data_IF_963857190629
#
_entry.id   IF_963857190629
#
_cell.length_a   1.000
_cell.length_b   1.000
_cell.length_c   1.000
_cell.angle_alpha   90.00
_cell.angle_beta   90.00
_cell.angle_gamma   90.00
#
_symmetry.space_group_name_H-M   'P 1'
#
loop_
_entity.id
_entity.type
_entity.pdbx_description
1 polymer ?
#
# COMPACT_ATOMS: atom_id res chain seq x y z
N UNK A 1 -18.90 -2.10 -8.28
CA UNK A 1 -19.36 -1.80 -7.07
C UNK A 1 -18.49 -1.58 -5.88
N UNK A 2 -17.46 -2.14 -5.58
CA UNK A 2 -16.22 -2.65 -4.45
C UNK A 2 -14.91 -2.02 -5.21
N UNK A 3 -14.86 -1.43 -6.56
CA UNK A 3 -13.76 -1.38 -6.91
C UNK A 3 -12.44 -2.19 -6.56
N UNK A 4 -12.30 -3.35 -6.50
CA UNK A 4 -11.23 -4.03 -5.95
C UNK A 4 -10.37 -4.80 -6.81
N UNK A 5 -9.94 -3.78 -7.93
CA UNK A 5 -8.68 -4.05 -9.07
C UNK A 5 -7.09 -4.39 -8.09
N UNK A 6 -6.90 -5.40 -9.26
CA UNK A 6 -5.36 -5.68 -9.35
C UNK A 6 -4.88 -4.55 -9.93
N UNK A 7 -4.62 -3.11 -9.26
CA UNK A 7 -3.50 -2.04 -9.80
C UNK A 7 -2.51 -1.91 -9.85
N UNK A 8 -1.79 -2.99 -9.47
CA UNK A 8 -0.69 -2.97 -9.29
C UNK A 8 0.36 -3.41 -10.43
N UNK A 9 1.67 -3.22 -10.60
CA UNK A 9 2.47 -4.33 -11.84
C UNK A 9 3.13 -5.42 -10.73
N UNK A 10 2.42 -6.86 -10.93
CA UNK A 10 3.20 -7.93 -10.70
C UNK A 10 4.50 -8.10 -10.47
N UNK A 11 4.96 -8.94 -9.34
CA UNK A 11 6.71 -9.22 -9.15
C UNK A 11 6.98 -10.43 -9.80
N UNK A 12 7.23 -10.54 -10.58
CA UNK A 12 8.37 -11.70 -10.93
C UNK A 12 9.75 -11.82 -10.24
N UNK A 13 9.26 -13.14 -9.55
CA UNK A 13 10.88 -13.54 -8.60
C UNK A 13 10.52 -14.65 -8.45
N UNK A 14 11.13 -15.27 -7.47
CA UNK A 14 11.63 -16.82 -7.27
C UNK A 14 11.42 -17.54 -5.76
N UNK A 15 10.41 -18.22 -5.50
CA UNK A 15 10.38 -19.23 -4.09
C UNK A 15 10.50 -20.61 -4.01
N UNK A 16 11.15 -21.28 -3.39
CA UNK A 16 10.98 -22.67 -3.22
C UNK A 16 12.16 -23.01 -4.57
N UNK A 17 12.81 -22.49 -5.31
CA UNK A 17 14.11 -22.28 -6.51
C UNK A 17 13.02 -22.47 -7.71
N UNK A 18 11.64 -21.98 -7.39
CA UNK A 18 11.20 -21.97 -9.14
C UNK A 18 10.44 -20.53 -9.27
N UNK A 19 10.15 -19.95 -10.52
CA UNK A 19 9.81 -18.95 -11.25
C UNK A 19 8.44 -18.47 -10.18
N UNK A 20 8.20 -17.38 -9.48
CA UNK A 20 6.67 -16.99 -9.56
C UNK A 20 6.26 -15.83 -9.32
N UNK A 21 4.96 -15.26 -9.25
CA UNK A 21 4.67 -13.95 -9.39
C UNK A 21 3.85 -13.62 -8.06
N UNK A 22 4.20 -12.58 -7.81
CA UNK A 22 3.26 -11.97 -6.45
C UNK A 22 2.54 -10.66 -6.58
N UNK A 23 1.78 -10.49 -6.32
CA UNK A 23 0.62 -9.20 -6.85
C UNK A 23 -0.58 -9.51 -5.44
N UNK A 24 -1.41 -8.50 -5.79
CA UNK A 24 -1.64 -7.47 -4.74
C UNK A 24 -2.90 -6.65 -4.82
N UNK A 25 -3.66 -6.28 -4.41
CA UNK A 25 -4.77 -4.99 -4.99
C UNK A 25 -5.44 -4.87 -3.45
N UNK A 26 -6.40 -3.70 -4.42
CA UNK A 26 -7.34 -3.08 -3.16
C UNK A 26 -8.50 -4.13 -2.13
N UNK A 27 -8.24 -5.19 -2.63
CA UNK A 27 -8.87 -6.05 -1.88
C UNK A 27 -8.47 -6.43 -0.38
N UNK A 28 -7.28 -6.18 -0.15
CA UNK A 28 -6.24 -6.04 1.22
C UNK A 28 -5.79 -8.00 1.03
N UNK A 29 -5.16 -8.17 -0.11
CA UNK A 29 -5.26 -9.61 -0.49
C UNK A 29 -3.48 -9.55 -1.09
N UNK A 30 -2.52 -10.58 -0.43
CA UNK A 30 -1.60 -10.91 -1.48
C UNK A 30 -1.87 -12.08 -2.00
N UNK A 31 -1.39 -12.24 -2.86
CA UNK A 31 -1.21 -13.78 -3.10
C UNK A 31 -0.13 -14.09 -4.38
N UNK A 32 0.33 -15.24 -4.27
CA UNK A 32 1.51 -15.86 -4.89
C UNK A 32 1.02 -16.90 -5.82
N UNK A 33 1.26 -16.89 -7.18
CA UNK A 33 1.08 -17.55 -8.30
C UNK A 33 2.34 -18.54 -8.71
N UNK A 34 2.40 -19.65 -9.57
CA UNK A 34 3.27 -20.45 -10.14
C UNK A 34 3.33 -19.61 -11.62
N UNK A 35 4.52 -19.64 -11.88
CA UNK A 35 4.83 -18.06 -13.27
C UNK A 35 4.24 -19.12 -14.37
N UNK A 36 4.28 -20.50 -14.55
CA UNK A 36 4.52 -21.22 -15.62
C UNK A 36 3.00 -21.07 -15.73
N UNK A 37 2.42 -21.63 -14.54
CA UNK A 37 1.21 -22.54 -14.75
C UNK A 37 -0.15 -21.38 -14.26
N UNK A 38 0.32 -20.64 -13.61
CA UNK A 38 -0.94 -20.03 -13.02
C UNK A 38 -1.56 -20.51 -11.36
N UNK A 39 -1.35 -21.27 -11.05
CA UNK A 39 -1.63 -22.39 -9.75
C UNK A 39 -1.68 -21.25 -8.55
N UNK A 40 -2.68 -21.10 -8.02
CA UNK A 40 -2.24 -19.99 -6.85
C UNK A 40 -1.78 -21.30 -5.91
N UNK A 41 -0.25 -20.46 -5.03
CA UNK A 41 -0.04 -21.10 -3.89
C UNK A 41 0.24 -20.87 -2.77
N UNK A 42 -0.13 -19.96 -2.46
CA UNK A 42 -0.64 -18.86 -0.98
C UNK A 42 -1.57 -17.51 -1.50
N UNK A 43 -2.17 -17.44 -0.48
CA UNK A 43 -2.92 -16.06 -0.36
C UNK A 43 -3.23 -15.71 0.80
N UNK A 44 -3.13 -14.39 1.35
CA UNK A 44 -2.70 -13.24 2.86
C UNK A 44 -3.37 -12.29 2.41
N UNK A 45 -4.31 -12.29 3.46
CA UNK A 45 -5.26 -10.80 3.72
C UNK A 45 -4.01 -9.86 4.55
N UNK A 46 -4.14 -9.06 4.08
CA UNK A 46 -3.00 -7.76 5.08
C UNK A 46 -4.14 -6.46 4.85
N UNK A 47 -4.16 -5.86 6.11
CA UNK A 47 -4.84 -4.53 6.63
C UNK A 47 -5.75 -4.84 7.59
N UNK A 48 -6.51 -3.72 7.16
CA UNK A 48 -7.98 -4.00 8.09
C UNK A 48 -8.95 -4.69 7.23
N UNK A 49 -9.61 -5.65 7.78
CA UNK A 49 -10.66 -6.43 7.08
C UNK A 49 -11.92 -6.31 7.52
N UNK A 50 -13.26 -6.41 7.11
CA UNK A 50 -14.51 -6.13 7.98
C UNK A 50 -15.05 -7.69 7.52
N UNK A 51 -14.82 -8.57 6.93
CA UNK A 51 -15.41 -9.79 7.16
C UNK A 51 -15.90 -10.01 5.69
N UNK A 52 -16.24 -8.92 4.55
CA UNK A 52 -16.75 -8.84 3.43
C UNK A 52 -16.60 -9.21 2.60
N UNK A 53 -14.77 -9.99 2.42
CA UNK A 53 -14.48 -9.67 1.03
C UNK A 53 -14.97 -11.21 0.66
N UNK A 54 -15.53 -11.99 1.11
CA UNK A 54 -16.15 -13.12 0.96
C UNK A 54 -17.94 -13.20 0.54
N UNK A 55 -18.49 -12.44 0.64
CA UNK A 55 -19.59 -12.04 0.56
C UNK A 55 -20.11 -11.74 -1.29
N UNK A 56 -21.48 -12.30 -1.45
CA UNK A 56 -21.56 -13.17 -2.49
C UNK A 56 -21.78 -11.83 -3.47
N UNK A 57 -22.12 -10.56 -3.40
CA UNK A 57 -21.80 -9.76 -3.91
C UNK A 57 -20.40 -8.91 -4.30
N UNK A 58 -19.72 -9.77 -3.78
CA UNK A 58 -17.94 -9.28 -3.77
C UNK A 58 -17.26 -10.27 -4.72
N UNK A 59 -18.24 -11.23 -5.24
CA UNK A 59 -17.15 -12.42 -5.71
C UNK A 59 -17.91 -12.64 -7.12
N UNK A 60 -17.09 -12.67 -8.21
CA UNK A 60 -17.22 -12.59 -9.49
C UNK A 60 -18.48 -13.57 -10.05
N UNK A 61 -18.99 -14.64 -9.18
CA UNK A 61 -19.84 -15.51 -8.99
C UNK A 61 -21.17 -14.81 -8.89
N UNK A 62 -21.48 -13.60 -8.39
CA UNK A 62 -22.64 -13.13 -7.56
C UNK A 62 -23.69 -13.11 -9.10
N UNK A 63 -24.52 -14.18 -9.02
CA UNK A 63 -25.58 -14.18 -9.95
C UNK A 63 -26.20 -13.26 -10.09
N UNK A 64 -27.12 -12.28 -10.84
CA UNK A 64 -28.01 -11.26 -11.17
C UNK A 64 -29.06 -11.84 -10.40
N UNK A 65 -29.36 -11.54 -8.85
CA UNK A 65 -30.47 -11.64 -7.81
C UNK A 65 -30.09 -12.60 -7.41
N UNK A 66 -29.03 -13.33 -6.57
CA UNK A 66 -28.49 -13.41 -5.65
C UNK A 66 -28.01 -11.98 -4.90
N UNK A 67 -28.78 -12.32 -3.36
CA UNK A 67 -29.05 -11.18 -2.81
C UNK A 67 -28.60 -11.82 -1.40
N UNK A 68 -27.03 -11.09 -1.13
CA UNK A 68 -26.60 -11.32 0.05
C UNK A 68 -27.13 -10.60 0.98
N UNK A 69 -27.43 -10.27 2.42
CA UNK A 69 -28.32 -9.50 3.32
C UNK A 69 -27.42 -8.79 3.68
N UNK A 70 -26.63 -8.02 3.13
CA UNK A 70 -26.08 -6.39 3.37
C UNK A 70 -26.82 -5.87 4.18
N UNK A 71 -26.31 -5.40 5.56
CA UNK A 71 -26.53 -4.17 6.38
C UNK A 71 -27.02 -3.25 5.14
N UNK A 72 -28.37 -2.73 5.64
CA UNK A 72 -28.66 -1.08 4.43
C UNK A 72 -27.08 -0.17 4.48
N UNK A 73 -26.33 0.10 5.76
CA UNK A 73 -25.07 0.91 5.52
C UNK A 73 -24.56 0.07 6.45
N UNK A 74 -23.19 -0.29 5.75
CA UNK A 74 -21.64 -0.80 6.55
C UNK A 74 -20.65 0.33 6.34
N UNK A 75 -19.76 -0.18 6.87
CA UNK A 75 -18.06 0.03 6.79
C UNK A 75 -17.33 -1.23 5.98
N UNK A 76 -17.07 -0.44 4.30
CA UNK A 76 -16.25 -1.62 3.59
C UNK A 76 -14.95 -1.58 3.78
N UNK A 77 -13.78 -2.31 4.71
CA UNK A 77 -12.58 -2.37 4.71
C UNK A 77 -12.30 -2.95 4.44
N UNK A 78 -10.89 -3.82 3.29
CA UNK A 78 -10.39 -2.32 2.67
C UNK A 78 -11.78 -2.03 1.29
N UNK A 79 -11.69 -0.19 1.75
CA UNK A 79 -12.43 0.41 0.68
C UNK A 79 -12.06 0.56 -0.56
N UNK A 80 -12.83 1.06 -1.71
CA UNK A 80 -11.89 1.51 -2.94
C UNK A 80 -10.67 2.28 -2.96
N UNK A 81 -10.17 2.98 -1.56
CA UNK A 81 -8.62 3.56 -1.47
C UNK A 81 -8.11 2.98 -0.65
N UNK A 82 -8.77 1.24 0.01
CA UNK A 82 -7.72 0.79 1.14
C UNK A 82 -6.90 -0.48 0.10
N UNK A 83 -6.42 -1.33 1.11
CA UNK A 83 -5.93 -2.10 0.86
C UNK A 83 -4.23 -2.25 0.07
N UNK A 84 -3.62 -2.74 -1.20
CA UNK A 84 -2.59 -2.69 -1.92
C UNK A 84 -2.94 -1.77 -3.12
N UNK A 85 -2.73 -0.28 -2.98
CA UNK A 85 -2.84 0.61 -3.90
C UNK A 85 -1.67 0.68 -4.95
N UNK A 86 -0.49 0.38 -4.67
CA UNK A 86 0.84 0.62 -5.27
C UNK A 86 1.73 -0.57 -5.33
N UNK A 87 2.68 -0.40 -5.94
CA UNK A 87 3.88 -1.60 -6.20
C UNK A 87 4.64 -2.29 -4.84
N UNK A 88 4.42 -3.36 -5.24
CA UNK A 88 5.24 -4.30 -4.04
C UNK A 88 6.43 -4.31 -4.20
N UNK A 89 7.09 -5.06 -3.54
CA UNK A 89 8.30 -4.84 -3.78
C UNK A 89 9.28 -6.12 -3.25
N UNK A 90 10.60 -7.14 -3.74
CA UNK A 90 11.10 -8.42 -2.80
C UNK A 90 12.40 -8.03 -3.39
N UNK A 91 13.05 -8.65 -2.10
CA UNK A 91 14.97 -9.00 -2.29
C UNK A 91 15.03 -10.00 -2.34
N UNK A 92 13.59 -11.39 -3.13
CA UNK A 92 14.22 -12.85 -3.54
C UNK A 92 13.78 -13.65 -2.34
N UNK A 93 13.21 -13.41 -1.27
CA UNK A 93 13.50 -14.22 -0.07
C UNK A 93 11.78 -13.64 0.64
N UNK A 94 11.71 -12.43 0.53
CA UNK A 94 10.61 -11.43 1.42
C UNK A 94 9.78 -10.63 0.36
N UNK A 95 8.46 -10.25 0.25
CA UNK A 95 7.68 -9.40 -0.80
C UNK A 95 7.31 -8.53 0.32
N UNK A 96 7.31 -6.87 0.17
CA UNK A 96 6.85 -5.94 0.75
C UNK A 96 6.47 -4.97 0.19
N UNK A 97 4.84 -5.29 1.60
CA UNK A 97 3.68 -4.38 0.57
C UNK A 97 3.18 -3.15 1.44
N UNK A 98 3.19 -2.40 0.92
CA UNK A 98 2.60 -1.00 1.65
C UNK A 98 1.06 -0.83 1.68
N UNK A 99 0.41 -0.99 2.87
CA UNK A 99 -1.14 -1.59 2.62
C UNK A 99 -1.92 -0.09 3.25
N UNK A 100 -3.09 0.20 3.16
CA UNK A 100 -3.77 1.35 3.26
C UNK A 100 -5.16 0.91 4.26
N UNK A 101 -5.20 0.98 5.93
CA UNK A 101 -5.87 1.12 6.48
C UNK A 101 -6.69 2.19 6.30
N UNK A 102 -8.12 1.69 5.58
CA UNK A 102 -9.14 2.82 4.90
C UNK A 102 -10.83 2.09 4.65
N UNK A 103 -10.89 2.37 5.46
CA UNK A 103 -12.66 1.86 6.03
C UNK A 103 -13.11 3.33 5.19
N UNK A 104 -14.34 2.85 4.65
CA UNK A 104 -15.18 3.98 3.83
C UNK A 104 -16.88 3.43 4.21
N UNK A 105 -17.92 4.30 4.24
CA UNK A 105 -18.89 4.03 4.25
C UNK A 105 -19.58 3.24 2.86
N UNK A 106 -20.15 2.26 2.93
CA UNK A 106 -21.09 1.47 1.74
C UNK A 106 -22.64 1.49 2.03
N UNK A 107 -23.37 0.88 1.06
CA UNK A 107 -24.65 0.65 0.79
C UNK A 107 -24.90 -1.06 -0.25
N UNK A 108 -25.89 -1.48 0.01
CA UNK A 108 -25.90 -2.23 -1.04
C UNK A 108 -26.57 -2.05 -2.52
N UNK A 109 -26.66 -0.39 -2.55
CA UNK A 109 -26.19 -0.03 -4.05
C UNK A 109 -25.24 0.64 -4.13
N UNK A 110 -23.89 -0.17 -3.64
CA UNK A 110 -23.10 0.53 -3.89
C UNK A 110 -22.17 1.64 -3.19
N UNK A 111 -20.99 2.84 -3.11
CA UNK A 111 -20.06 3.35 -2.45
C UNK A 111 -21.25 4.80 -2.21
N UNK A 112 -21.46 5.21 -1.27
CA UNK A 112 -22.06 6.43 -0.89
C UNK A 112 -21.71 7.73 -1.10
N UNK A 113 -19.89 7.73 -1.02
CA UNK A 113 -19.37 9.29 -0.53
C UNK A 113 -19.10 9.62 -2.05
N UNK A 114 -18.77 11.00 -1.62
CA UNK A 114 -18.87 11.61 -3.14
C UNK A 114 -17.11 12.06 -2.98
N UNK A 115 -15.88 12.37 -3.75
CA UNK A 115 -14.78 12.26 -3.98
C UNK A 115 -14.38 13.87 -2.97
N UNK A 116 -14.97 14.61 -2.40
CA UNK A 116 -14.55 15.53 -1.30
C UNK A 116 -14.50 14.48 0.02
N UNK A 117 -15.52 13.87 0.17
CA UNK A 117 -15.45 12.78 1.92
C UNK A 117 -14.19 11.80 1.64
N UNK A 118 -13.65 11.19 0.58
CA UNK A 118 -13.14 10.22 0.17
C UNK A 118 -11.81 10.71 0.70
N UNK A 119 -11.45 12.10 -0.23
CA UNK A 119 -9.90 12.81 0.07
C UNK A 119 -9.80 12.79 2.01
N UNK A 120 -10.96 13.61 2.56
CA UNK A 120 -10.90 13.43 3.51
C UNK A 120 -10.74 12.41 4.34
N UNK A 121 -11.41 11.40 4.25
CA UNK A 121 -10.91 9.86 4.76
C UNK A 121 -9.47 8.84 4.51
N UNK A 122 -8.80 9.36 3.17
CA UNK A 122 -7.66 8.84 2.75
C UNK A 122 -6.77 9.82 3.94
N UNK A 123 -7.03 11.06 4.15
CA UNK A 123 -6.10 12.29 5.15
C UNK A 123 -6.00 11.91 6.38
N UNK A 124 -6.98 10.92 6.82
CA UNK A 124 -6.93 10.06 8.27
C UNK A 124 -6.83 8.72 8.08
N UNK A 125 -6.54 8.11 7.30
CA UNK A 125 -6.41 6.96 7.42
C UNK A 125 -5.13 6.57 7.41
N UNK A 126 -5.00 5.25 8.06
CA UNK A 126 -3.62 5.31 8.42
C UNK A 126 -3.29 3.86 7.54
N UNK A 127 -2.41 3.01 7.63
CA UNK A 127 -1.80 1.80 7.08
C UNK A 127 -0.69 1.33 7.14
N UNK A 128 -0.17 0.28 6.98
CA UNK A 128 1.15 -0.74 7.99
C UNK A 128 2.40 -0.88 6.13
N UNK A 129 3.25 -0.88 6.96
CA UNK A 129 4.52 -2.02 6.28
C UNK A 129 4.19 -3.74 6.67
N UNK A 130 4.30 -4.23 5.49
CA UNK A 130 3.84 -5.77 5.95
C UNK A 130 5.40 -6.22 4.82
N UNK A 131 6.01 -6.89 5.38
CA UNK A 131 6.68 -8.06 5.23
C UNK A 131 6.18 -10.01 5.33
N UNK A 132 6.42 -10.53 3.96
CA UNK A 132 5.95 -11.59 4.43
C UNK A 132 6.73 -12.87 3.50
N UNK A 133 6.81 -13.70 3.70
CA UNK A 133 8.18 -14.54 3.55
C UNK A 133 7.39 -15.24 2.23
N UNK A 134 8.52 -14.99 1.03
CA UNK A 134 8.07 -15.92 -0.36
C UNK A 134 7.77 -17.70 -0.12
N UNK A 135 8.54 -18.17 0.26
CA UNK A 135 8.41 -19.31 0.04
C UNK A 135 7.03 -19.67 1.30
N UNK A 136 6.49 -18.83 1.79
CA UNK A 136 5.59 -19.96 2.98
C UNK A 136 4.37 -18.94 3.04
N UNK A 137 4.28 -17.56 2.28
CA UNK A 137 3.06 -16.76 2.87
C UNK A 137 3.33 -16.11 3.95
N UNK A 138 4.16 -16.80 4.95
CA UNK A 138 3.91 -16.05 6.68
C UNK A 138 4.24 -14.42 6.22
N UNK A 139 3.06 -13.83 7.46
CA UNK A 139 3.84 -12.60 7.76
C UNK A 139 5.27 -12.89 8.53
N UNK A 140 5.99 -11.91 8.26
CA UNK A 140 7.96 -11.95 8.94
C UNK A 140 7.68 -11.15 9.92
N UNK A 141 6.67 -9.51 9.39
CA UNK A 141 6.77 -8.77 10.40
C UNK A 141 6.02 -7.70 9.84
N UNK A 142 5.03 -7.03 10.53
CA UNK A 142 3.90 -6.20 9.92
C UNK A 142 4.22 -4.88 11.34
N UNK A 143 4.34 -3.51 10.56
CA UNK A 143 4.64 -2.19 11.22
C UNK A 143 3.63 -1.10 10.69
N UNK A 144 3.04 -0.69 11.59
CA UNK A 144 1.98 0.17 11.60
C UNK A 144 2.48 1.79 11.35
N UNK A 145 2.03 1.94 10.58
CA UNK A 145 2.00 3.67 9.76
C UNK A 145 1.11 4.60 10.40
N UNK A 146 1.22 5.71 11.28
CA UNK A 146 -0.15 6.58 11.35
C UNK A 146 -0.86 7.33 10.09
N UNK A 147 0.17 6.76 8.77
CA UNK A 147 -0.56 7.89 7.47
C UNK A 147 -0.43 6.37 6.06
N UNK A 148 -1.82 6.60 5.29
CA UNK A 148 -1.28 5.56 4.62
C UNK A 148 -0.01 5.98 3.55
N UNK A 149 0.50 4.54 3.45
CA UNK A 149 1.67 4.42 2.74
C UNK A 149 1.37 4.44 1.36
N UNK A 150 1.01 5.54 0.59
CA UNK A 150 0.58 5.19 -1.09
C UNK A 150 1.97 5.46 -1.75
N UNK A 151 3.00 5.20 -1.12
CA UNK A 151 4.04 5.62 -1.38
C UNK A 151 4.94 3.84 -2.01
N UNK A 152 4.24 3.00 -2.54
CA UNK A 152 4.79 1.79 -2.55
C UNK A 152 6.07 1.36 -1.15
N UNK A 153 6.59 -0.05 -1.63
CA UNK A 153 7.18 -0.45 -1.21
C UNK A 153 8.24 -0.27 -2.02
N UNK A 154 9.70 0.38 -1.55
CA UNK A 154 11.09 -0.03 -2.25
C UNK A 154 11.90 -0.72 -1.69
N UNK A 155 12.88 -1.69 -1.92
CA UNK A 155 13.93 -2.50 -0.96
C UNK A 155 15.03 -2.09 -1.59
N UNK A 156 15.82 -2.02 -0.84
CA UNK A 156 17.49 -2.23 -1.47
C UNK A 156 18.22 -2.36 -0.27
N UNK A 157 19.30 -3.48 -0.50
CA UNK A 157 20.02 -4.20 0.27
C UNK A 157 19.03 -4.62 2.18
N UNK A 158 18.95 -4.02 3.04
CA UNK A 158 18.69 -4.39 4.72
C UNK A 158 17.19 -2.97 4.77
N UNK A 159 17.26 -2.53 3.66
CA UNK A 159 15.61 -1.25 3.99
C UNK A 159 15.25 -1.22 2.96
N UNK A 160 14.19 -1.14 3.17
CA UNK A 160 12.74 -1.21 3.16
C UNK A 160 12.22 0.88 3.41
N UNK A 161 11.96 1.08 2.12
CA UNK A 161 11.12 2.35 1.81
C UNK A 161 9.68 2.39 1.55
N UNK A 162 9.21 3.77 2.54
CA UNK A 162 8.15 4.14 1.94
C UNK A 162 7.56 5.80 1.76
N UNK A 163 6.70 5.64 1.09
CA UNK A 163 6.31 7.50 1.91
C UNK A 163 4.63 7.69 1.53
N UNK A 164 4.35 8.25 2.70
CA UNK A 164 2.78 8.43 3.26
C UNK A 164 2.15 9.54 2.24
N UNK A 165 1.08 9.30 2.23
CA UNK A 165 0.02 10.67 1.96
C UNK A 165 -0.09 11.98 2.59
N UNK A 166 0.60 11.85 4.16
CA UNK A 166 0.73 13.37 4.65
C UNK A 166 2.17 13.57 4.28
N UNK A 167 2.57 13.14 3.53
CA UNK A 167 4.25 13.85 2.98
C UNK A 167 5.26 12.93 4.35
N UNK A 168 5.19 11.70 4.43
CA UNK A 168 6.67 11.32 5.51
C UNK A 168 7.45 10.33 4.66
N UNK A 169 8.61 9.90 4.89
CA UNK A 169 9.51 8.86 4.01
C UNK A 169 9.52 8.53 5.22
N UNK A 170 9.76 7.41 5.01
CA UNK A 170 10.26 6.05 5.90
C UNK A 170 11.25 5.38 5.64
N UNK A 171 12.16 4.76 6.38
CA UNK A 171 13.09 3.80 5.82
C UNK A 171 12.65 2.72 7.35
N UNK A 172 12.75 1.76 6.83
CA UNK A 172 12.42 0.46 7.98
C UNK A 172 13.57 -0.68 7.81
N UNK A 173 13.72 -1.33 8.32
CA UNK A 173 15.12 -2.38 8.56
C UNK A 173 14.05 -3.45 7.93
N UNK A 174 14.53 -4.10 6.92
CA UNK A 174 14.12 -5.13 6.01
C UNK A 174 13.51 -6.70 6.52
N UNK A 175 14.36 -6.45 7.38
CA UNK A 175 14.36 -8.06 8.44
C UNK A 175 13.30 -8.07 9.76
N UNK A 176 12.74 -6.63 10.21
CA UNK A 176 12.71 -6.52 10.96
C UNK A 176 11.73 -6.01 11.54
N UNK A 177 11.22 -4.93 10.63
CA UNK A 177 10.08 -4.44 10.06
C UNK A 177 10.51 -2.64 11.46
N UNK A 178 11.59 -2.55 11.95
CA UNK A 178 12.04 -1.19 12.68
C UNK A 178 12.14 -0.12 11.81
N UNK A 179 11.39 1.12 12.30
CA UNK A 179 12.04 2.39 11.74
C UNK A 179 13.38 2.70 11.96
N UNK A 180 13.81 3.08 10.87
CA UNK A 180 15.38 3.63 10.82
C UNK A 180 15.16 4.84 11.16
N UNK A 181 14.48 5.15 9.96
CA UNK A 181 14.11 6.59 9.99
C UNK A 181 12.65 7.21 9.39
N UNK A 182 12.35 7.96 9.96
CA UNK A 182 11.10 9.04 9.41
C UNK A 182 11.79 10.32 9.29
N UNK A 183 11.32 11.04 7.90
CA UNK A 183 11.62 12.33 7.79
C UNK A 183 10.66 13.02 7.25
N UNK A 184 10.30 14.41 7.08
CA UNK A 184 8.85 14.98 6.39
C UNK A 184 9.30 14.81 5.29
N UNK A 185 8.66 15.11 4.20
CA UNK A 185 8.41 15.45 2.66
C UNK A 185 8.00 16.57 2.81
N UNK A 186 7.64 17.80 1.73
CA UNK A 186 7.29 18.86 1.17
C UNK A 186 5.99 19.12 0.71
N UNK A 187 5.21 17.44 0.77
CA UNK A 187 3.94 17.98 0.28
C UNK A 187 3.65 16.02 0.52
N UNK A 188 2.39 15.49 0.30
CA UNK A 188 2.59 13.79 0.19
C UNK A 188 1.90 13.51 -0.97
N UNK A 189 2.48 11.99 -1.18
CA UNK A 189 2.94 11.32 -2.11
C UNK A 189 2.24 10.01 -2.48
N UNK A 190 2.01 10.00 -3.67
CA UNK A 190 1.36 8.03 -4.47
C UNK A 190 2.64 7.79 -4.92
N UNK A 191 3.87 8.39 -5.27
CA UNK A 191 5.17 7.75 -6.05
C UNK A 191 6.12 6.87 -5.10
N UNK A 192 6.74 5.91 -5.76
CA UNK A 192 7.70 5.09 -5.12
C UNK A 192 9.35 6.21 -4.69
N UNK A 193 9.65 5.67 -3.79
CA UNK A 193 11.30 6.28 -4.29
C UNK A 193 12.18 5.88 -5.21
N UNK A 194 12.84 6.63 -5.34
CA UNK A 194 13.85 5.48 -6.51
C UNK A 194 15.63 5.75 -5.58
N UNK A 195 15.81 4.63 -5.86
CA UNK A 195 17.22 4.58 -4.80
C UNK A 195 18.54 4.21 -5.92
N UNK A 196 19.52 5.51 -6.24
CA UNK A 196 20.92 5.40 -7.13
C UNK A 196 22.35 5.44 -6.10
N UNK A 197 23.01 4.69 -6.23
CA UNK A 197 24.29 5.01 -5.69
C UNK A 197 24.12 5.32 -3.67
N UNK A 198 24.59 6.51 -3.31
CA UNK A 198 23.98 7.41 -2.25
C UNK A 198 23.12 8.16 -2.32
N UNK A 199 21.94 8.24 -2.77
CA UNK A 199 20.81 8.79 -3.00
C UNK A 199 19.83 7.94 -2.87
N UNK A 200 18.33 8.93 -2.36
CA UNK A 200 17.26 8.35 -2.20
C UNK A 200 16.34 9.46 -2.64
N UNK A 201 16.14 9.36 -3.96
CA UNK A 201 14.72 10.52 -4.19
C UNK A 201 13.30 10.51 -4.02
N UNK A 202 13.06 11.24 -3.95
CA UNK A 202 11.52 11.26 -3.22
C UNK A 202 10.74 12.25 -4.15
N UNK A 203 9.41 12.08 -4.93
CA UNK A 203 8.31 12.86 -5.28
C UNK A 203 7.72 13.05 -3.93
N UNK A 204 7.35 14.55 -4.40
CA UNK A 204 6.40 15.04 -2.99
C UNK A 204 5.55 16.15 -4.20
N UNK A 205 4.41 15.65 -4.70
CA UNK A 205 3.63 16.06 -5.23
C UNK A 205 1.84 15.84 -5.24
N UNK A 206 1.65 15.49 -4.08
CA UNK A 206 -0.09 15.00 -3.79
C UNK A 206 -0.04 16.66 -2.77
N UNK A 207 -0.06 17.42 -3.21
CA UNK A 207 -0.04 18.86 -2.01
C UNK A 207 -2.14 18.94 -1.76
N UNK A 208 -2.36 18.42 -0.28
CA UNK A 208 -3.81 18.20 -0.40
C UNK A 208 -3.73 20.12 0.69
N UNK A 209 -3.02 20.52 0.89
CA UNK A 209 -3.26 21.80 1.36
C UNK A 209 -2.47 22.78 0.57
N UNK A 210 -2.70 24.31 0.39
CA UNK A 210 -2.63 25.20 -0.84
C UNK A 210 -0.70 25.57 -0.23
N UNK A 211 -0.56 25.39 0.81
CA UNK A 211 0.70 25.55 1.60
C UNK A 211 1.83 24.24 1.37
N UNK A 212 1.34 23.68 1.14
CA UNK A 212 2.91 22.22 0.17
C UNK A 212 3.30 23.06 -1.19
N UNK A 213 4.43 22.70 -1.14
CA UNK A 213 5.29 22.64 -1.69
C UNK A 213 5.72 21.10 -2.60
N UNK A 214 5.21 21.44 -4.01
CA UNK A 214 5.21 20.10 -4.62
C UNK A 214 6.96 20.28 -4.87
N UNK A 215 7.55 18.89 -4.59
CA UNK A 215 8.89 19.06 -4.96
C UNK A 215 9.55 17.32 -5.24
N UNK A 216 10.53 17.79 -5.76
CA UNK A 216 11.58 16.26 -5.91
C UNK A 216 12.91 16.56 -4.78
N UNK A 217 12.89 15.60 -4.29
CA UNK A 217 14.18 15.81 -2.97
C UNK A 217 15.06 14.54 -2.89
N UNK A 218 16.28 15.10 -3.35
CA UNK A 218 17.03 14.19 -3.23
C UNK A 218 17.95 13.71 -1.80
N UNK A 219 17.67 13.05 -0.88
CA UNK A 219 18.77 12.78 -0.06
C UNK A 219 19.98 11.31 -0.19
N UNK A 220 20.73 12.39 0.02
CA UNK A 220 22.56 11.99 -0.38
C UNK A 220 22.77 11.51 1.33
N UNK A 221 23.20 10.20 1.27
CA UNK A 221 23.97 9.42 2.52
C UNK A 221 25.23 10.62 3.20
N UNK A 222 24.95 10.78 4.05
CA UNK A 222 25.75 11.54 5.06
C UNK A 222 25.47 13.12 4.79
N UNK A 223 24.76 13.62 4.29
CA UNK A 223 24.30 15.32 3.53
C UNK A 223 23.60 15.65 5.43
N UNK A 224 23.97 16.76 5.66
CA UNK A 224 23.87 17.49 6.48
C UNK A 224 22.79 18.94 6.01
N UNK A 225 22.30 18.68 4.74
CA UNK A 225 21.51 20.08 4.41
C UNK A 225 20.04 19.52 5.10
N UNK A 226 19.42 20.76 5.09
CA UNK A 226 17.98 20.72 5.61
C UNK A 226 17.01 20.73 3.89
N UNK A 227 15.81 20.42 4.06
CA UNK A 227 14.95 20.90 2.75
C UNK A 227 14.75 22.80 3.39
N UNK A 228 14.50 23.27 2.41
CA UNK A 228 14.27 24.33 2.05
C UNK A 228 13.03 25.11 3.08
N UNK A 229 13.18 25.90 3.73
CA UNK A 229 11.89 26.17 4.35
C UNK A 229 10.60 26.62 3.58
N UNK A 230 9.56 25.72 3.78
CA UNK A 230 8.10 26.02 2.81
C UNK A 230 8.07 27.11 2.95
N UNK A 231 8.23 28.48 2.34
CA UNK A 231 8.42 30.19 1.65
C UNK A 231 6.63 29.79 2.40
N UNK A 232 6.08 30.12 3.40
CA UNK A 232 4.95 29.88 3.74
C UNK A 232 4.45 31.62 3.43
N UNK A 233 3.13 31.51 3.37
CA UNK A 233 2.21 32.48 3.48
C UNK A 233 2.27 33.24 1.84
#
# INVERSE_FOLDING_TARGET
>A
LYDWDLQNNPVLTTANGRPVVVDGGKAGILFELDAKTGQLLWKLPVGGHDGHENDGLLTENAKPGSHVALPANFCLEPSIFGGIETQLASNGATTFAAVNDLALPASTTGYTAGVAADLAAVEKATGEMVAVNQDTGAVEWDTPLPSSPYGAATVTNDVVFTTTFHGDLYALDAGTGKILLKTPLSAGTNAPVAVDGDYVIAGAGASLVPSQQRMIIAYKLGATGKLPDTVGS
#
